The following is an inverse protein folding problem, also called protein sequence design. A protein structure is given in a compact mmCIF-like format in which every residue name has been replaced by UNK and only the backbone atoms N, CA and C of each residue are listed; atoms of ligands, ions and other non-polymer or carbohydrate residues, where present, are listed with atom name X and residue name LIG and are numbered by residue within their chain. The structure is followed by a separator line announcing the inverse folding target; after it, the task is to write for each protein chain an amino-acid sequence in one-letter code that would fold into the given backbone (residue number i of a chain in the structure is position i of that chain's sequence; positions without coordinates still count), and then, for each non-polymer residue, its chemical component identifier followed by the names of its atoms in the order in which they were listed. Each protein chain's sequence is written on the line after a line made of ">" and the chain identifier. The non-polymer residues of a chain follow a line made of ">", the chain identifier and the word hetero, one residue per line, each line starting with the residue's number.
data_IF_791427460786
#
_entry.id   IF_791427460786
#
_cell.length_a   1.000
_cell.length_b   1.000
_cell.length_c   1.000
_cell.angle_alpha   90.00
_cell.angle_beta   90.00
_cell.angle_gamma   90.00
#
_symmetry.space_group_name_H-M   'P 1'
#
loop_
_entity.id
_entity.type
_entity.pdbx_description
1 polymer ?
#
# COMPACT_ATOMS: atom_id res chain seq x y z
N UNK A 1 -5.57 6.18 15.75
CA UNK A 1 -4.58 7.14 15.16
C UNK A 1 -3.37 7.44 14.86
N UNK A 2 -2.65 7.18 16.10
CA UNK A 2 -0.98 6.50 16.14
C UNK A 2 -0.40 5.76 15.64
N UNK A 3 -1.08 4.64 15.65
CA UNK A 3 -0.38 3.65 14.71
C UNK A 3 -0.48 3.27 13.00
N UNK A 4 -2.20 4.27 12.57
CA UNK A 4 -1.84 4.39 11.25
C UNK A 4 -0.81 5.56 10.70
N UNK A 5 -0.47 6.75 11.54
CA UNK A 5 0.48 7.31 11.27
C UNK A 5 1.78 7.09 10.94
N UNK A 6 2.62 6.37 11.78
CA UNK A 6 3.76 5.80 12.02
C UNK A 6 3.47 4.36 11.18
N UNK A 7 2.18 3.77 10.41
CA UNK A 7 2.31 2.79 9.62
C UNK A 7 3.09 3.56 7.86
N UNK A 8 2.00 4.64 7.70
CA UNK A 8 2.25 5.30 6.75
C UNK A 8 3.60 6.14 6.75
N UNK A 9 4.51 6.35 7.23
CA UNK A 9 5.63 6.64 7.25
C UNK A 9 6.47 5.87 7.21
N UNK A 10 6.14 4.62 7.04
CA UNK A 10 6.82 3.28 7.22
C UNK A 10 6.91 2.80 5.50
N UNK A 11 5.52 3.40 4.85
CA UNK A 11 5.14 3.16 3.58
C UNK A 11 5.59 4.41 2.23
N UNK A 12 5.93 4.97 3.51
CA UNK A 12 6.81 6.04 2.50
C UNK A 12 8.28 6.06 2.32
N UNK A 13 8.74 5.84 3.94
CA UNK A 13 10.21 5.35 3.66
C UNK A 13 10.53 4.63 2.77
N UNK A 14 9.81 3.33 2.89
CA UNK A 14 10.00 2.02 1.55
C UNK A 14 10.07 2.40 0.58
N UNK A 15 8.91 3.30 0.17
CA UNK A 15 9.11 3.51 -1.53
C UNK A 15 9.73 4.22 -1.74
N UNK A 16 10.38 5.35 -0.81
CA UNK A 16 11.46 6.10 -1.37
C UNK A 16 12.81 5.36 -1.45
N UNK A 17 12.76 4.72 -0.52
CA UNK A 17 14.22 3.72 -0.63
C UNK A 17 14.25 2.80 -2.46
N UNK A 18 13.23 2.49 -2.21
CA UNK A 18 12.80 1.91 -3.72
C UNK A 18 12.75 2.45 -4.94
N UNK A 19 12.06 3.61 -4.88
CA UNK A 19 12.59 4.82 -6.26
C UNK A 19 13.93 5.06 -5.89
N UNK A 20 14.46 5.67 -4.91
CA UNK A 20 15.97 6.04 -5.19
C UNK A 20 17.34 5.33 -5.60
N UNK A 21 16.85 3.32 -5.09
CA UNK A 21 17.43 2.45 -5.25
C UNK A 21 18.68 2.86 -7.53
N UNK A 22 17.58 2.90 -8.65
CA UNK A 22 17.97 3.62 -9.62
C UNK A 22 19.50 4.14 -9.13
N UNK A 23 19.34 5.15 -8.35
CA UNK A 23 20.03 7.00 -8.21
C UNK A 23 21.25 6.02 -6.93
N UNK A 24 21.10 5.69 -6.00
CA UNK A 24 22.06 5.03 -5.27
C UNK A 24 22.94 3.61 -5.49
N UNK A 25 22.02 2.52 -6.61
CA UNK A 25 23.42 1.81 -7.56
C UNK A 25 23.31 0.48 -6.43
N UNK A 26 22.84 0.60 -5.12
CA UNK A 26 23.06 -0.30 -4.22
C UNK A 26 21.60 -1.68 -3.79
N UNK A 27 22.05 -2.45 -4.01
CA UNK A 27 20.73 -3.53 -3.93
C UNK A 27 20.54 -3.90 -3.23
N UNK A 28 21.32 -3.42 -1.76
CA UNK A 28 20.62 -3.34 -0.20
C UNK A 28 19.60 -2.85 0.28
N UNK A 29 19.44 -1.49 -0.52
CA UNK A 29 18.70 -0.71 -0.02
C UNK A 29 16.93 -0.80 -0.80
N UNK A 30 16.97 -1.66 -2.12
CA UNK A 30 16.15 -2.69 -2.51
C UNK A 30 15.14 -3.78 -1.55
N UNK A 31 16.66 -4.06 -0.53
CA UNK A 31 15.89 -5.17 0.45
C UNK A 31 15.80 -4.76 1.37
N UNK A 32 15.82 -3.57 2.06
CA UNK A 32 15.42 -3.06 2.94
C UNK A 32 13.90 -2.33 2.65
N UNK A 33 14.26 -1.54 1.15
CA UNK A 33 12.86 -1.18 0.55
C UNK A 33 11.78 -2.01 0.51
N UNK A 34 11.80 -3.18 0.21
CA UNK A 34 10.91 -4.67 0.09
C UNK A 34 10.63 -4.79 2.12
N UNK A 35 11.29 -5.00 2.63
CA UNK A 35 11.20 -5.65 3.85
C UNK A 35 9.87 -4.52 4.57
N UNK A 36 10.38 -3.40 4.82
CA UNK A 36 9.74 -1.97 5.17
C UNK A 36 8.48 -1.76 4.61
N UNK A 37 7.98 -1.55 3.10
CA UNK A 37 6.95 -1.91 2.40
C UNK A 37 6.14 -3.33 2.85
N UNK A 38 6.74 -4.58 2.87
CA UNK A 38 6.36 -6.05 3.54
C UNK A 38 5.58 -5.68 5.63
N UNK A 39 6.23 -4.87 6.08
CA UNK A 39 5.69 -4.64 7.24
C UNK A 39 4.46 -3.68 7.19
N UNK A 40 4.40 -2.47 6.46
CA UNK A 40 3.65 -1.89 6.18
C UNK A 40 2.37 -2.46 5.46
N UNK A 41 2.26 -3.42 4.24
CA UNK A 41 1.07 -4.36 4.02
C UNK A 41 0.76 -5.21 5.16
N UNK A 42 1.24 -6.00 5.59
CA UNK A 42 0.90 -6.93 6.58
C UNK A 42 0.04 -5.84 7.54
N UNK A 43 0.37 -4.52 7.78
CA UNK A 43 0.01 -3.89 8.80
C UNK A 43 -1.54 -3.81 8.61
N UNK A 44 -1.24 -3.11 7.08
CA UNK A 44 -2.49 -2.81 6.50
C UNK A 44 -3.85 -3.75 5.98
N UNK A 45 -3.26 -4.58 6.55
CA UNK A 45 -4.42 -5.86 5.72
C UNK A 45 -4.96 -6.80 6.65
N UNK A 46 -4.15 -6.67 8.03
CA UNK A 46 -5.14 -6.87 9.13
C UNK A 46 -5.72 -5.54 10.12
N UNK A 47 -5.44 -4.53 9.52
CA UNK A 47 -6.29 -3.17 10.14
C UNK A 47 -7.63 -3.12 9.17
N UNK A 48 -7.35 -2.89 8.25
CA UNK A 48 -8.63 -2.85 7.22
C UNK A 48 -9.72 -3.55 7.40
N UNK A 49 -9.66 -4.78 7.37
CA UNK A 49 -10.50 -5.81 7.66
C UNK A 49 -11.20 -5.34 9.06
N UNK A 50 -10.24 -5.61 10.00
CA UNK A 50 -11.05 -5.41 11.65
C UNK A 50 -11.60 -3.81 11.68
N UNK A 51 -11.14 -2.62 10.58
CA UNK A 51 -11.58 -1.34 10.63
C UNK A 51 -12.98 -1.69 10.01
N UNK A 52 -13.31 -2.09 8.74
CA UNK A 52 -14.71 -2.96 8.36
C UNK A 52 -15.63 -2.94 9.21
N UNK A 53 -15.32 -4.08 9.87
CA UNK A 53 -16.05 -5.16 10.66
C UNK A 53 -16.72 -4.20 12.18
N UNK A 54 -15.71 -3.64 12.47
CA UNK A 54 -15.67 -2.40 13.33
C UNK A 54 -17.07 -1.47 12.60
N UNK A 55 -17.34 -0.83 11.79
CA UNK A 55 -18.21 -0.12 11.26
C UNK A 55 -19.49 -0.41 10.82
N UNK A 56 -19.45 -1.50 9.76
CA UNK A 56 -20.53 -2.23 9.26
C UNK A 56 -21.33 -2.79 10.59
N UNK A 57 -22.63 -2.48 9.85
CA UNK A 57 -24.10 -2.79 10.33
C UNK A 57 -23.95 -3.95 10.36
N UNK A 58 -24.76 -5.27 11.37
CA UNK A 58 -24.56 -6.39 11.26
C UNK A 58 -24.98 -7.11 10.22
N UNK A 59 -26.10 -6.16 9.42
CA UNK A 59 -26.50 -6.95 8.11
C UNK A 59 -25.96 -6.71 6.83
N UNK A 60 -24.86 -5.62 6.80
CA UNK A 60 -24.17 -5.60 5.44
C UNK A 60 -22.71 -6.12 5.77
N UNK A 61 -22.35 -6.47 7.31
CA UNK A 61 -21.07 -6.61 7.40
C UNK A 61 -20.06 -7.72 6.81
N UNK A 62 -20.79 -8.67 5.35
CA UNK A 62 -20.08 -9.75 4.90
C UNK A 62 -19.85 -8.87 3.45
N UNK A 63 -21.01 -8.17 3.15
CA UNK A 63 -20.81 -7.41 1.94
C UNK A 63 -19.70 -6.55 2.04
N UNK A 64 -19.67 -5.47 2.61
CA UNK A 64 -18.74 -4.74 3.13
C UNK A 64 -16.94 -5.50 3.14
N UNK A 65 -17.13 -6.91 3.66
CA UNK A 65 -15.79 -7.68 3.86
C UNK A 65 -15.19 -8.27 2.05
N UNK A 66 -16.24 -8.26 1.39
CA UNK A 66 -16.29 -8.59 -0.38
C UNK A 66 -15.60 -7.34 -0.55
N UNK A 67 -16.05 -6.79 -0.82
CA UNK A 67 -15.64 -5.27 -1.45
C UNK A 67 -14.64 -4.79 -1.21
N UNK A 68 -13.86 -5.18 0.31
CA UNK A 68 -12.41 -4.88 0.81
C UNK A 68 -11.93 -5.96 -0.13
N UNK A 69 -11.51 -7.21 -0.09
CA UNK A 69 -11.02 -8.36 -0.97
C UNK A 69 -11.30 -8.38 -2.34
N UNK A 70 -12.59 -7.00 -3.20
CA UNK A 70 -12.38 -6.79 -4.88
C UNK A 70 -11.68 -5.54 -4.59
N UNK A 71 -11.59 -4.60 -4.13
CA UNK A 71 -10.44 -3.49 -3.87
C UNK A 71 -9.02 -4.69 -4.08
N UNK A 72 -8.53 -5.29 -3.28
CA UNK A 72 -7.47 -5.89 -2.87
C UNK A 72 -6.97 -6.51 -4.93
N UNK A 73 -8.19 -7.15 -4.93
CA UNK A 73 -7.73 -7.82 -6.30
C UNK A 73 -7.92 -7.33 -7.17
N UNK A 74 -8.14 -5.72 -7.52
CA UNK A 74 -8.81 -4.75 -8.40
C UNK A 74 -7.18 -4.54 -8.57
N UNK A 75 -6.85 -3.87 -7.18
CA UNK A 75 -5.25 -3.38 -6.72
C UNK A 75 -4.34 -4.23 -7.18
N UNK A 76 -4.35 -5.51 -7.24
CA UNK A 76 -3.50 -6.10 -7.76
C UNK A 76 -2.84 -6.62 -9.51
N UNK A 77 -4.38 -6.51 -10.13
CA UNK A 77 -4.39 -6.19 -11.28
C UNK A 77 -3.97 -4.86 -12.06
N UNK A 78 -4.39 -4.04 -11.29
CA UNK A 78 -3.80 -2.64 -11.72
C UNK A 78 -2.08 -2.93 -11.49
N UNK A 79 -1.78 -3.44 -10.52
CA UNK A 79 0.02 -3.62 -10.53
C UNK A 79 0.47 -4.35 -11.28
N UNK A 80 -0.33 -5.66 -12.13
CA UNK A 80 0.33 -6.24 -13.34
C UNK A 80 0.33 -5.53 -14.04
N UNK A 81 -0.85 -4.86 -14.45
CA UNK A 81 -1.27 -4.07 -15.86
C UNK A 81 0.21 -2.69 -16.04
N UNK A 82 0.62 -2.41 -14.83
CA UNK A 82 1.29 -1.35 -14.90
C UNK A 82 2.83 -2.00 -15.09
N UNK A 83 3.00 -3.21 -14.64
CA UNK A 83 4.33 -4.10 -14.59
C UNK A 83 4.59 -5.11 -15.99
N UNK A 84 3.95 -4.08 -16.99
CA UNK A 84 4.10 -5.06 -18.21
C UNK A 84 5.43 -3.94 -18.80
N UNK A 85 5.89 -5.16 -20.07
CA UNK A 85 7.10 -4.10 -20.07
C UNK A 85 6.97 -2.89 -21.27
N UNK A 86 6.06 -2.91 -22.00
CA UNK A 86 5.23 -2.01 -22.61
C UNK A 86 5.23 -0.63 -21.83
N UNK A 87 4.74 -0.90 -20.58
CA UNK A 87 4.51 0.42 -19.77
C UNK A 87 5.55 0.87 -18.96
N UNK A 88 5.94 0.46 -17.62
CA UNK A 88 6.51 0.68 -16.64
C UNK A 88 7.52 -0.36 -16.55
N UNK A 89 7.16 -1.41 -16.65
CA UNK A 89 8.38 -2.88 -16.90
C UNK A 89 9.63 -3.00 -17.46
N UNK A 90 9.94 -1.80 -18.05
CA UNK A 90 11.25 -1.47 -18.58
C UNK A 90 12.66 -1.55 -17.92
N UNK A 91 13.52 -1.93 -18.20
CA UNK A 91 14.78 -1.89 -17.20
C UNK A 91 15.70 -0.47 -16.68
N UNK A 92 14.44 0.82 -17.45
CA UNK A 92 14.95 1.77 -16.66
C UNK A 92 13.97 2.36 -15.87
N UNK A 93 12.60 1.94 -15.77
CA UNK A 93 11.63 2.23 -15.19
C UNK A 93 11.19 1.34 -14.20
N UNK A 94 11.81 0.52 -13.85
CA UNK A 94 11.28 -0.92 -12.84
C UNK A 94 10.95 0.17 -11.50
N UNK A 95 12.14 0.91 -10.86
CA UNK A 95 12.58 1.31 -9.54
C UNK A 95 11.15 2.76 -9.42
N UNK A 96 10.80 3.14 -10.58
CA UNK A 96 9.51 4.35 -10.33
C UNK A 96 8.79 3.24 -10.48
N UNK A 97 7.81 2.22 -11.12
CA UNK A 97 7.01 1.15 -10.54
C UNK A 97 6.72 0.65 -9.48
N UNK A 98 7.99 0.50 -8.35
CA UNK A 98 7.97 0.17 -7.26
C UNK A 98 7.93 1.30 -6.00
N UNK A 99 8.27 2.44 -6.87
CA UNK A 99 7.77 3.77 -6.10
C UNK A 99 6.39 4.23 -5.76
N UNK A 100 5.72 3.91 -7.09
CA UNK A 100 3.89 4.44 -7.15
C UNK A 100 3.69 3.33 -5.89
N UNK A 101 3.78 2.36 -5.34
CA UNK A 101 3.32 2.22 -4.01
C UNK A 101 3.45 3.00 -3.18
N UNK A 102 4.02 4.32 -3.45
CA UNK A 102 3.76 5.95 -2.17
C UNK A 102 2.45 5.95 -2.80
N UNK A 103 1.97 5.85 -3.84
CA UNK A 103 0.87 6.42 -4.15
C UNK A 103 -0.46 6.18 -3.39
N UNK A 104 -0.63 5.14 -2.87
CA UNK A 104 -1.74 4.31 -2.29
C UNK A 104 -1.41 4.81 -0.66
N UNK A 105 -0.26 4.67 -0.28
CA UNK A 105 -0.22 5.07 0.81
C UNK A 105 -0.31 6.97 1.21
N UNK A 106 -0.05 7.99 0.08
CA UNK A 106 -0.76 8.71 0.34
C UNK A 106 -2.13 9.32 0.28
N UNK A 107 -2.40 8.76 -0.73
CA UNK A 107 -3.93 8.40 -0.49
C UNK A 107 -4.79 8.20 0.95
N UNK A 108 -3.80 7.11 1.28
CA UNK A 108 -4.61 6.57 2.79
C UNK A 108 -4.53 6.99 4.26
N UNK A 109 -3.38 8.20 3.88
CA UNK A 109 -2.95 9.52 4.55
C UNK A 109 -3.95 10.08 4.51
N UNK A 110 -4.18 10.81 3.44
CA UNK A 110 -5.11 11.61 3.20
C UNK A 110 -6.57 11.42 3.70
N UNK A 111 -7.05 9.97 3.33
CA UNK A 111 -8.68 9.32 3.38
C UNK A 111 -8.43 9.35 5.15
N UNK A 112 -7.54 8.98 5.69
CA UNK A 112 -7.70 8.56 7.53
C UNK A 112 -7.95 9.89 8.45
N UNK A 113 -7.69 11.36 8.19
CA UNK A 113 -8.64 12.13 8.74
C UNK A 113 -10.10 12.36 8.18
N UNK A 114 -10.43 12.08 7.39
CA UNK A 114 -11.43 12.23 7.05
C UNK A 114 -12.56 10.55 7.74
N UNK A 115 -12.16 10.01 7.37
CA UNK A 115 -12.53 8.58 8.29
C UNK A 115 -12.78 8.98 10.17
N UNK A 116 -13.88 8.84 10.24
CA UNK A 116 -14.59 8.30 11.38
C UNK A 116 -13.42 7.48 12.29
N UNK A 117 -13.04 8.01 13.37
CA UNK A 117 -12.43 6.87 14.66
C UNK A 117 -13.45 5.89 14.81
N UNK A 118 -12.78 4.35 14.92
CA UNK A 118 -13.82 3.59 15.14
C UNK A 118 -14.46 3.52 16.87
N UNK A 119 -15.76 3.45 16.81
CA UNK A 119 -16.07 3.77 18.23
C UNK A 119 -16.25 2.75 19.76
#
# INVERSE_FOLDING_TARGET
>A
KGGLLLNNMLGIVGGCLMGCTKVANSYEMLFLGRFITGINCGLNTSVVPMYISEIAPLNLRGGLGTVNQLAVTVGLLLSQVLGIENILGTNEHWPILLGLTIVPSIAQLILLPLCPESP
#
